data_IF_406945437734
#
_entry.id   IF_406945437734
#
_cell.length_a   1.000
_cell.length_b   1.000
_cell.length_c   1.000
_cell.angle_alpha   90.00
_cell.angle_beta   90.00
_cell.angle_gamma   90.00
#
_symmetry.space_group_name_H-M   'P 1'
#
loop_
_entity.id
_entity.type
_entity.pdbx_description
1 polymer ?
#
# COMPACT_ATOMS: atom_id res chain seq x y z
N UNK A 1 -10.09 4.70 16.98
CA UNK A 1 -9.56 5.47 15.83
C UNK A 1 -9.83 4.52 14.45
N UNK A 2 -10.03 5.21 13.67
CA UNK A 2 -10.44 4.76 12.31
C UNK A 2 -9.29 5.16 11.58
N UNK A 3 -9.10 4.02 10.78
CA UNK A 3 -8.16 3.97 9.41
C UNK A 3 -8.13 4.68 8.56
N UNK A 4 -7.60 5.69 8.03
CA UNK A 4 -8.30 6.31 6.65
C UNK A 4 -6.78 5.97 5.77
N UNK A 5 -5.65 7.27 6.25
CA UNK A 5 -4.67 7.64 5.24
C UNK A 5 -3.63 6.28 5.57
N UNK A 6 -3.49 5.64 4.43
CA UNK A 6 -2.42 4.73 4.68
C UNK A 6 -1.25 5.21 3.35
N UNK A 7 0.31 4.95 4.19
CA UNK A 7 1.32 5.34 3.66
C UNK A 7 1.91 3.96 3.07
N UNK A 8 2.49 3.68 2.16
CA UNK A 8 3.09 1.92 1.85
C UNK A 8 4.71 2.82 1.69
N UNK A 9 5.71 2.28 2.25
CA UNK A 9 6.64 3.05 2.35
C UNK A 9 7.87 1.98 1.35
N UNK A 10 7.90 2.25 0.07
CA UNK A 10 8.12 0.67 -0.77
C UNK A 10 7.33 0.76 -2.43
N UNK A 11 8.02 0.50 -3.57
CA UNK A 11 7.07 0.55 -4.47
C UNK A 11 7.77 -0.93 -5.10
N UNK A 12 8.61 -1.81 -4.34
CA UNK A 12 8.74 -2.98 -5.35
C UNK A 12 7.54 -4.13 -5.61
N UNK A 13 7.51 -5.44 -5.85
CA UNK A 13 6.46 -5.77 -5.99
C UNK A 13 5.27 -6.27 -4.97
N UNK A 14 5.84 -6.24 -3.70
CA UNK A 14 5.37 -6.61 -2.26
C UNK A 14 4.11 -5.18 -2.09
N UNK A 15 5.31 -4.16 -2.15
CA UNK A 15 5.00 -2.92 -1.77
C UNK A 15 4.23 -2.24 -2.59
N UNK A 16 3.72 -2.70 -4.23
CA UNK A 16 2.87 -2.14 -4.71
C UNK A 16 1.64 -2.58 -4.86
N UNK A 17 1.48 -3.93 -4.57
CA UNK A 17 0.53 -4.95 -4.25
C UNK A 17 -0.05 -4.19 -3.24
N UNK A 18 0.56 -3.82 -2.14
CA UNK A 18 -0.60 -3.84 -0.89
C UNK A 18 -0.91 -2.48 -0.89
N UNK A 19 0.32 -1.25 -1.67
CA UNK A 19 -0.93 -0.31 -1.89
C UNK A 19 -2.19 -0.30 -2.76
N UNK A 20 -1.63 -1.21 -3.78
CA UNK A 20 -2.89 -1.03 -4.60
C UNK A 20 -3.89 -1.68 -3.82
N UNK A 21 -3.91 -2.52 -3.08
CA UNK A 21 -5.17 -3.30 -2.45
C UNK A 21 -5.88 -2.39 -1.14
N UNK A 22 -5.10 -1.74 -0.88
CA UNK A 22 -5.71 -1.02 0.00
C UNK A 22 -6.00 0.36 -0.43
N UNK A 23 -5.83 1.00 -1.39
CA UNK A 23 -6.69 2.40 -2.28
C UNK A 23 -7.36 1.31 -2.66
N UNK A 24 -8.02 0.22 -3.65
CA UNK A 24 -9.11 -0.69 -4.01
C UNK A 24 -10.01 -1.38 -2.51
N UNK A 25 -9.77 -0.66 -1.27
CA UNK A 25 -10.45 -1.43 -0.57
C UNK A 25 -10.88 0.45 0.08
N UNK A 26 -10.90 0.93 -0.61
CA UNK A 26 -11.06 2.60 -0.29
C UNK A 26 -10.84 3.67 0.93
N UNK A 27 -9.16 3.01 0.78
CA UNK A 27 -8.02 3.77 1.79
C UNK A 27 -7.10 4.91 0.87
N UNK A 28 -7.27 5.81 1.40
CA UNK A 28 -6.45 7.10 0.70
C UNK A 28 -5.08 6.57 1.06
N UNK A 29 -4.32 6.10 -0.02
CA UNK A 29 -2.79 5.68 0.14
C UNK A 29 -1.81 6.62 -1.26
N UNK A 30 -0.98 7.11 -0.23
CA UNK A 30 0.36 7.35 -0.19
C UNK A 30 1.84 6.57 -0.36
N UNK A 31 2.20 6.65 -1.62
CA UNK A 31 3.55 5.43 -1.67
C UNK A 31 4.79 6.44 -1.49
N UNK A 32 5.30 6.09 -0.25
CA UNK A 32 6.77 6.82 -0.40
C UNK A 32 7.83 5.78 -0.94
N UNK A 33 8.73 6.91 -1.95
CA UNK A 33 10.07 6.01 -2.79
C UNK A 33 10.94 7.39 -2.31
N UNK A 34 12.42 6.31 -2.09
CA UNK A 34 13.20 6.76 -1.65
C UNK A 34 14.18 7.93 -2.65
N UNK A 35 13.49 8.06 -4.39
CA UNK A 35 14.15 8.79 -5.18
C UNK A 35 12.70 8.93 -6.46
N UNK A 36 12.99 9.92 -7.19
CA UNK A 36 12.20 9.84 -8.47
C UNK A 36 12.38 9.14 -9.26
N UNK A 37 13.97 7.91 -9.41
CA UNK A 37 13.95 7.04 -10.44
C UNK A 37 13.08 6.07 -9.99
N UNK A 38 12.96 6.00 -8.63
CA UNK A 38 12.01 4.92 -7.86
C UNK A 38 10.75 5.14 -7.96
N UNK A 39 10.18 6.40 -7.99
CA UNK A 39 8.79 6.69 -8.60
C UNK A 39 8.45 6.01 -9.85
N UNK A 40 9.77 6.41 -10.89
CA UNK A 40 9.49 6.12 -12.23
C UNK A 40 9.47 4.39 -12.32
N UNK A 41 10.31 3.88 -11.75
CA UNK A 41 10.22 2.27 -11.72
C UNK A 41 8.83 1.22 -10.88
N UNK A 42 8.48 2.39 -10.46
CA UNK A 42 7.53 1.63 -9.32
C UNK A 42 6.05 2.13 -10.40
N UNK A 43 5.49 3.36 -11.09
CA UNK A 43 4.46 3.39 -11.73
C UNK A 43 4.20 2.32 -12.74
N UNK A 44 4.95 1.52 -13.65
CA UNK A 44 4.42 0.46 -14.40
C UNK A 44 4.12 -0.41 -13.75
N UNK A 45 4.40 -1.13 -12.53
CA UNK A 45 3.66 -1.84 -12.04
C UNK A 45 2.71 -1.39 -10.87
N UNK A 46 2.50 -0.66 -11.19
CA UNK A 46 0.51 -0.10 -10.37
C UNK A 46 -0.10 -0.19 -11.86
N UNK A 47 0.24 -0.10 -13.00
CA UNK A 47 -0.04 0.23 -14.08
C UNK A 47 -0.98 -1.32 -14.66
N UNK A 48 0.23 -2.50 -14.35
CA UNK A 48 0.11 -4.02 -14.42
C UNK A 48 -0.94 -3.98 -13.48
N UNK A 49 -0.88 -3.27 -12.45
CA UNK A 49 -1.96 -4.38 -11.15
C UNK A 49 -3.19 -3.92 -11.49
N UNK A 50 -3.61 -2.71 -12.07
CA UNK A 50 -4.85 -1.91 -12.24
C UNK A 50 -5.54 -3.03 -13.82
N UNK A 51 -4.45 -3.41 -14.74
CA UNK A 51 -4.86 -4.36 -15.84
C UNK A 51 -5.33 -5.60 -15.38
N UNK A 52 -4.13 -5.96 -14.37
CA UNK A 52 -4.54 -7.49 -13.34
C UNK A 52 -6.38 -7.69 -12.71
N UNK A 53 -6.26 -6.56 -11.87
CA UNK A 53 -7.89 -6.26 -11.32
C UNK A 53 -8.51 -6.29 -12.41
N UNK A 54 -8.68 -5.46 -13.54
CA UNK A 54 -9.65 -5.06 -14.32
C UNK A 54 -10.16 -6.57 -15.09
N UNK A 55 -9.02 -7.23 -15.71
CA UNK A 55 -9.11 -8.40 -16.18
C UNK A 55 -9.66 -9.90 -15.53
N UNK A 56 -9.70 -9.78 -13.79
CA UNK A 56 -9.87 -10.84 -12.88
C UNK A 56 -11.16 -10.16 -12.70
N UNK A 57 -11.76 -9.04 -13.09
CA UNK A 57 -13.29 -9.05 -12.47
C UNK A 57 -13.91 -8.82 -13.86
N UNK A 58 -13.27 -8.79 -15.39
CA UNK A 58 -14.09 -8.91 -16.39
C UNK A 58 -14.20 -10.83 -16.59
N UNK A 59 -13.03 -11.48 -16.49
CA UNK A 59 -13.35 -12.96 -15.97
C UNK A 59 -14.30 -13.52 -14.94
N UNK A 60 -14.30 -12.89 -13.75
CA UNK A 60 -15.19 -13.09 -13.23
C UNK A 60 -17.10 -13.48 -13.66
N UNK A 61 -17.03 -12.54 -14.21
CA UNK A 61 -18.48 -12.13 -15.47
C UNK A 61 -19.03 -13.70 -15.91
N UNK A 62 -17.99 -14.70 -16.85
CA UNK A 62 -18.26 -15.01 -17.57
C UNK A 62 -17.52 -17.05 -16.92
N UNK A 63 -17.06 -17.23 -15.76
CA UNK A 63 -16.32 -17.94 -15.08
C UNK A 63 -16.21 -17.62 -13.78
N UNK A 64 -17.24 -18.62 -12.82
CA UNK A 64 -17.24 -18.61 -11.60
C UNK A 64 -16.05 -18.75 -10.93
N UNK A 65 -15.35 -19.84 -11.55
CA UNK A 65 -13.84 -20.44 -10.97
C UNK A 65 -12.35 -19.52 -10.91
N UNK A 66 -12.79 -17.97 -12.12
CA UNK A 66 -12.12 -16.80 -11.60
C UNK A 66 -12.47 -15.77 -10.26
N UNK A 67 -13.35 -16.71 -9.37
CA UNK A 67 -13.43 -15.49 -8.44
C UNK A 67 -12.35 -15.67 -7.46
N UNK A 68 -12.22 -14.56 -7.00
CA UNK A 68 -10.93 -13.29 -6.05
C UNK A 68 -11.46 -12.70 -5.36
N UNK A 69 -11.33 -13.75 -3.98
CA UNK A 69 -11.78 -12.81 -2.85
C UNK A 69 -11.26 -11.72 -2.42
N UNK A 70 -10.00 -11.07 -2.75
CA UNK A 70 -9.19 -9.82 -2.73
C UNK A 70 -9.99 -9.01 -3.59
N UNK A 71 -11.09 -9.22 -4.50
CA UNK A 71 -11.31 -8.39 -5.28
C UNK A 71 -13.21 -8.58 -4.96
N UNK A 72 -13.34 -9.05 -4.94
CA UNK A 72 -15.18 -9.56 -4.12
C UNK A 72 -15.25 -10.19 -3.05
N UNK A 73 -16.79 -10.13 -2.79
CA UNK A 73 -17.02 -10.15 -1.20
C UNK A 73 -17.63 -11.75 -1.17
N UNK A 74 -18.27 -12.02 -2.38
CA UNK A 74 -18.96 -13.49 -3.18
C UNK A 74 -18.08 -13.45 -4.66
N UNK A 75 -18.68 -14.84 -4.88
CA UNK A 75 -18.79 -15.75 -6.15
C UNK A 75 -19.48 -14.76 -7.28
N UNK A 76 -20.77 -14.79 -6.60
CA UNK A 76 -22.52 -14.52 -7.19
C UNK A 76 -22.59 -12.90 -7.37
N UNK A 77 -21.72 -13.01 -8.48
CA UNK A 77 -21.93 -10.53 -8.65
C UNK A 77 -22.53 -10.51 -9.97
N UNK A 78 -23.83 -9.66 -9.96
CA UNK A 78 -24.43 -9.19 -11.35
C UNK A 78 -23.28 -8.57 -11.60
N UNK A 79 -23.56 -8.16 -12.98
CA UNK A 79 -22.60 -7.43 -14.08
C UNK A 79 -22.51 -6.12 -13.61
N UNK A 80 -23.39 -5.70 -13.82
CA UNK A 80 -23.61 -3.93 -12.54
C UNK A 80 -22.67 -3.97 -11.54
N UNK A 81 -22.35 -5.21 -10.64
CA UNK A 81 -21.92 -5.03 -9.55
C UNK A 81 -19.97 -5.26 -9.80
N UNK A 82 -19.92 -5.80 -10.62
CA UNK A 82 -18.87 -6.31 -11.41
C UNK A 82 -18.31 -5.07 -12.23
N UNK A 83 -19.42 -4.03 -13.23
CA UNK A 83 -18.87 -2.65 -13.47
C UNK A 83 -18.89 -1.95 -12.39
N UNK A 84 -18.89 -1.85 -10.95
CA UNK A 84 -18.61 -1.17 -9.86
C UNK A 84 -17.56 -1.53 -9.23
N UNK A 85 -17.26 -2.69 -9.25
CA UNK A 85 -15.47 -3.20 -8.95
C UNK A 85 -14.63 -2.60 -9.90
N UNK A 86 -14.92 -2.46 -11.11
CA UNK A 86 -13.85 -2.35 -12.42
C UNK A 86 -13.48 -0.79 -12.06
N UNK A 87 -14.85 -0.09 -11.44
CA UNK A 87 -14.19 1.67 -11.38
C UNK A 87 -13.84 1.70 -10.55
N UNK A 88 -14.31 1.17 -8.96
CA UNK A 88 -13.30 1.22 -8.10
C UNK A 88 -11.64 0.82 -8.20
N UNK A 89 -11.48 -0.34 -9.16
CA UNK A 89 -10.37 -0.74 -9.48
C UNK A 89 -9.52 1.05 -10.42
N UNK A 90 -10.40 1.57 -11.16
CA UNK A 90 -9.08 2.18 -11.75
C UNK A 90 -9.09 3.71 -10.99
N UNK A 91 -10.44 3.94 -9.73
CA UNK A 91 -10.27 4.87 -9.03
C UNK A 91 -9.31 4.92 -7.71
N UNK A 92 -8.96 3.72 -7.64
CA UNK A 92 -7.74 3.06 -7.04
C UNK A 92 -6.49 4.14 -7.27
N UNK A 93 -6.34 3.19 -8.65
CA UNK A 93 -5.45 4.33 -9.77
C UNK A 93 -4.76 5.00 -9.41
N UNK A 94 -6.09 6.06 -10.08
CA UNK A 94 -5.83 7.47 -9.85
C UNK A 94 -5.53 8.32 -8.67
N UNK A 95 -6.48 6.94 -7.54
CA UNK A 95 -5.84 7.91 -5.83
C UNK A 95 -4.99 8.05 -5.66
N UNK A 96 -3.96 7.12 -5.90
CA UNK A 96 -2.24 6.68 -5.39
C UNK A 96 -1.88 7.75 -5.41
N UNK A 97 -0.99 8.21 -4.22
CA UNK A 97 0.06 9.23 -4.60
C UNK A 97 1.30 8.86 -4.51
N UNK A 98 2.30 9.36 -4.94
CA UNK A 98 3.28 8.82 -5.20
C UNK A 98 4.45 10.06 -4.57
N UNK A 99 5.21 10.17 -3.76
CA UNK A 99 6.47 11.45 -3.08
C UNK A 99 7.45 10.55 -2.74
N UNK A 100 8.26 11.22 -2.56
CA UNK A 100 9.78 10.83 -1.98
C UNK A 100 10.00 12.29 -1.11
N UNK A 101 9.07 12.85 -0.40
CA UNK A 101 8.77 13.70 0.85
C UNK A 101 8.35 12.67 1.96
N UNK A 102 9.53 12.54 3.09
CA UNK A 102 9.15 12.36 4.71
C UNK A 102 8.05 12.91 4.74
N UNK A 103 7.64 14.15 5.03
CA UNK A 103 6.92 15.16 5.46
C UNK A 103 5.54 15.07 4.74
N UNK A 104 5.31 15.35 3.38
CA UNK A 104 4.39 14.70 2.08
C UNK A 104 3.63 13.66 3.00
N UNK A 105 4.30 12.73 3.30
CA UNK A 105 4.08 11.33 3.05
C UNK A 105 3.02 10.97 5.22
N UNK A 106 4.36 11.51 5.49
CA UNK A 106 3.83 11.32 7.11
C UNK A 106 2.80 12.00 7.57
N UNK A 107 2.30 13.34 7.37
CA UNK A 107 2.01 14.47 8.16
C UNK A 107 0.45 14.16 8.59
N UNK A 108 -0.18 13.25 7.93
CA UNK A 108 -1.67 12.75 8.24
C UNK A 108 -1.62 11.36 8.17
N UNK A 109 -0.62 10.41 8.27
CA UNK A 109 -0.67 9.30 8.06
C UNK A 109 -1.18 8.48 9.47
N UNK A 110 -2.33 7.75 8.82
CA UNK A 110 -2.83 6.46 10.12
C UNK A 110 -1.83 5.34 10.54
N UNK A 111 -1.48 4.84 9.63
CA UNK A 111 -0.94 3.89 9.35
C UNK A 111 0.20 3.89 8.20
N UNK A 112 1.37 3.31 8.77
CA UNK A 112 2.49 3.62 7.62
C UNK A 112 3.05 1.87 7.55
N UNK A 113 2.50 1.17 6.63
CA UNK A 113 3.05 0.13 6.09
C UNK A 113 4.53 0.42 5.41
N UNK A 114 5.94 -0.65 6.21
CA UNK A 114 6.93 -0.23 5.29
C UNK A 114 7.42 -1.66 4.86
N UNK A 115 7.70 -1.13 3.42
CA UNK A 115 7.95 -2.78 2.58
C UNK A 115 9.10 -2.53 1.43
N UNK A 116 10.21 -1.76 2.40
CA UNK A 116 11.72 -1.37 1.75
C UNK A 116 12.69 -2.52 1.41
N UNK A 117 13.65 -2.60 1.04
CA UNK A 117 14.82 -3.33 0.84
C UNK A 117 14.82 -4.13 2.30
N UNK A 118 15.32 -5.58 2.05
CA UNK A 118 15.56 -6.09 3.81
C UNK A 118 16.86 -5.88 4.44
N UNK A 119 17.55 -4.72 5.02
CA UNK A 119 18.31 -3.86 4.93
C UNK A 119 18.33 -3.64 6.27
N UNK A 120 18.73 -3.76 7.46
CA UNK A 120 18.62 -2.81 9.11
C UNK A 120 19.07 -1.74 8.73
N UNK A 121 20.18 -1.29 8.29
CA UNK A 121 20.25 0.01 8.02
C UNK A 121 19.66 1.20 7.46
N UNK A 122 19.33 0.71 6.40
CA UNK A 122 18.29 1.07 5.36
C UNK A 122 17.01 1.30 6.37
N UNK A 123 16.62 0.36 7.19
CA UNK A 123 15.00 0.57 7.75
C UNK A 123 15.07 1.14 8.88
N UNK A 124 16.59 1.05 9.77
CA UNK A 124 16.83 2.02 10.81
C UNK A 124 16.71 3.94 10.14
N UNK A 125 17.06 3.99 9.22
CA UNK A 125 17.34 5.18 8.67
C UNK A 125 15.75 6.08 8.17
N UNK A 126 15.64 4.65 7.74
CA UNK A 126 13.80 5.30 7.23
C UNK A 126 13.13 5.73 8.07
N UNK A 127 13.19 4.83 9.53
CA UNK A 127 12.33 5.56 10.50
C UNK A 127 12.58 6.31 11.42
N UNK A 128 13.62 6.34 11.94
CA UNK A 128 14.14 7.72 12.10
C UNK A 128 14.29 8.66 11.69
N UNK A 129 14.05 8.62 10.63
CA UNK A 129 13.73 10.26 9.71
C UNK A 129 12.13 10.13 9.42
N UNK A 130 11.56 9.37 9.35
CA UNK A 130 9.97 9.75 8.97
C UNK A 130 9.33 10.02 10.77
N UNK A 131 9.95 9.31 11.19
CA UNK A 131 9.40 9.36 13.03
C UNK A 131 9.28 10.83 13.11
N UNK A 132 10.33 11.92 12.54
CA UNK A 132 10.25 13.47 12.85
C UNK A 132 9.09 14.23 12.28
N UNK A 133 7.46 13.40 11.23
CA UNK A 133 6.65 14.11 10.85
C UNK A 133 6.01 13.52 11.38
N UNK A 134 5.83 12.52 11.70
CA UNK A 134 4.41 11.44 12.32
C UNK A 134 3.66 11.62 13.60
N UNK A 135 2.35 11.84 13.15
CA UNK A 135 1.73 12.25 14.03
C UNK A 135 1.72 11.04 15.55
N UNK A 136 1.38 11.70 16.71
CA UNK A 136 1.74 10.41 17.89
C UNK A 136 1.02 9.20 17.84
N UNK A 137 -0.38 9.48 16.77
CA UNK A 137 -0.85 8.32 17.00
C UNK A 137 -0.73 7.32 15.75
N UNK A 138 -0.18 7.53 15.15
CA UNK A 138 0.41 6.63 13.68
C UNK A 138 0.48 5.54 14.50
N UNK A 139 0.05 4.01 13.58
CA UNK A 139 1.15 2.56 13.64
C UNK A 139 1.89 2.70 12.24
N UNK A 140 2.88 2.01 12.85
CA UNK A 140 3.51 1.46 12.25
C UNK A 140 3.97 -0.01 12.42
N UNK A 141 3.93 -0.57 10.54
CA UNK A 141 4.31 -2.27 10.39
C UNK A 141 5.02 -1.93 9.74
N UNK A 142 5.63 -3.53 9.69
CA UNK A 142 6.77 -3.96 8.64
C UNK A 142 6.43 -5.20 7.79
N UNK A 143 6.73 -5.03 6.65
CA UNK A 143 6.14 -6.72 5.70
C UNK A 143 7.95 -6.89 5.59
N UNK A 144 8.51 -7.01 6.99
CA UNK A 144 9.89 -7.83 6.75
C UNK A 144 9.28 -9.09 7.42
N UNK A 145 9.83 -10.03 6.78
CA UNK A 145 10.00 -11.68 7.37
C UNK A 145 10.77 -12.20 7.81
N UNK A 146 12.12 -11.51 7.53
CA UNK A 146 13.88 -12.30 8.48
C UNK A 146 14.26 -11.09 9.40
N UNK A 147 13.46 -10.06 9.48
CA UNK A 147 14.15 -8.99 10.50
C UNK A 147 13.15 -8.99 11.98
N UNK A 148 13.48 -9.51 12.93
CA UNK A 148 12.39 -9.40 14.27
C UNK A 148 12.03 -7.87 14.25
N UNK A 149 10.70 -7.65 14.50
CA UNK A 149 10.40 -6.23 14.67
C UNK A 149 10.86 -5.57 15.83
N UNK A 150 11.36 -6.52 16.84
CA UNK A 150 11.94 -5.90 18.43
C UNK A 150 13.17 -5.58 17.87
N UNK A 151 13.71 -5.50 16.83
CA UNK A 151 15.37 -5.23 16.30
C UNK A 151 15.01 -3.45 15.90
N UNK A 152 14.20 -3.66 15.35
CA UNK A 152 13.62 -2.23 14.55
C UNK A 152 13.14 -1.14 15.38
N UNK A 153 12.13 -1.59 16.09
CA UNK A 153 11.35 -1.01 17.15
C UNK A 153 11.92 -0.04 17.29
N UNK A 154 12.85 0.33 18.33
CA UNK A 154 13.69 1.42 18.82
C UNK A 154 13.95 2.57 17.55
N UNK A 155 14.24 2.15 16.45
CA UNK A 155 14.82 3.13 15.37
C UNK A 155 13.43 4.00 15.25
N UNK A 156 12.25 3.96 15.22
CA UNK A 156 10.55 4.06 14.89
C UNK A 156 10.57 5.25 15.70
N UNK A 157 11.05 5.54 16.95
CA UNK A 157 10.84 6.86 17.76
C UNK A 157 9.21 5.78 18.91
N UNK A 158 9.16 5.00 18.43
CA UNK A 158 7.55 4.40 19.13
C UNK A 158 7.29 3.22 19.11
N UNK A 159 8.07 2.68 19.80
CA UNK A 159 8.08 0.95 20.08
C UNK A 159 7.09 0.17 20.18
N UNK A 160 6.23 0.88 21.15
CA UNK A 160 4.81 0.87 21.77
C UNK A 160 3.31 0.82 20.15
N UNK A 161 4.20 1.63 19.56
CA UNK A 161 2.89 1.26 18.17
C UNK A 161 3.85 0.54 16.65
N UNK A 162 4.80 -0.36 17.19
CA UNK A 162 5.26 -0.88 16.11
C UNK A 162 5.18 -2.17 16.36
#
# INVERSE_FOLDING_TARGET
>A
MTIKNVVVAGGGVLGSQIAYQAAYKGFAVTVWLRSEGSVERAKPKFEQLRQTYLATLEAMKIDPAAYCRGLADTPELSVEEIEQLKQRAQQAFEGIVFTTSYEAAAKDADLVIEAIAEDPKQKDAFYAELAKYLPESTILVTNSSTLLPSQIAASTGRPEKF
#
